data_IF_646040453054
#
_entry.id   IF_646040453054
#
_cell.length_a   1.000
_cell.length_b   1.000
_cell.length_c   1.000
_cell.angle_alpha   90.00
_cell.angle_beta   90.00
_cell.angle_gamma   90.00
#
_symmetry.space_group_name_H-M   'P 1'
#
loop_
_entity.id
_entity.type
_entity.pdbx_description
1 polymer ?
#
# COMPACT_ATOMS: atom_id res chain seq x y z
N UNK A 1 25.94 -13.29 70.04
CA UNK A 1 27.20 -12.67 69.38
C UNK A 1 26.98 -12.96 68.22
N UNK A 2 26.83 -11.94 67.01
CA UNK A 2 27.14 -12.22 65.63
C UNK A 2 28.33 -12.79 64.84
N UNK A 3 28.13 -13.32 63.55
CA UNK A 3 29.15 -13.70 62.61
C UNK A 3 28.70 -15.00 61.84
N UNK A 4 29.01 -15.16 60.73
CA UNK A 4 28.66 -14.17 59.34
C UNK A 4 28.91 -15.25 58.25
N UNK A 5 27.54 -15.42 57.54
CA UNK A 5 27.43 -16.56 56.79
C UNK A 5 28.07 -15.35 55.20
N UNK A 6 28.79 -15.93 54.90
CA UNK A 6 29.70 -14.90 53.59
C UNK A 6 28.75 -15.33 52.34
N UNK A 7 27.62 -14.67 52.07
CA UNK A 7 26.88 -15.15 50.52
C UNK A 7 28.09 -14.51 49.35
N UNK A 8 28.21 -15.73 48.12
CA UNK A 8 28.76 -15.78 47.21
C UNK A 8 27.39 -15.02 46.29
N UNK A 9 27.49 -13.80 45.48
CA UNK A 9 26.93 -13.37 44.91
C UNK A 9 27.01 -14.18 43.64
N UNK A 10 26.60 -14.39 42.96
CA UNK A 10 26.46 -15.00 41.56
C UNK A 10 25.83 -13.61 40.93
N UNK A 11 26.73 -13.02 40.27
CA UNK A 11 26.69 -11.91 39.30
C UNK A 11 25.49 -12.62 37.72
N UNK A 12 24.63 -12.88 37.84
CA UNK A 12 24.09 -13.17 36.81
C UNK A 12 23.86 -11.91 35.73
N UNK A 13 24.91 -11.93 35.19
CA UNK A 13 24.92 -11.51 33.21
C UNK A 13 23.26 -11.59 32.51
N UNK A 14 22.30 -10.75 32.79
CA UNK A 14 21.31 -9.79 32.61
C UNK A 14 22.16 -9.62 30.58
N UNK A 15 22.05 -10.60 29.84
CA UNK A 15 21.96 -10.23 28.45
C UNK A 15 20.91 -9.57 27.92
N UNK A 16 20.77 -8.48 27.85
CA UNK A 16 19.62 -7.32 27.66
C UNK A 16 19.78 -7.98 26.21
N UNK A 17 19.35 -8.80 25.40
CA UNK A 17 18.66 -9.49 24.12
C UNK A 17 18.15 -8.40 23.36
N UNK A 18 18.45 -7.01 22.74
CA UNK A 18 17.91 -6.15 22.29
C UNK A 18 16.30 -7.11 20.91
N UNK A 19 15.21 -6.51 21.79
CA UNK A 19 13.59 -7.34 21.02
C UNK A 19 14.30 -6.47 19.90
N UNK A 20 15.05 -6.77 18.70
CA UNK A 20 15.08 -6.14 17.76
C UNK A 20 13.54 -6.78 16.86
N UNK A 21 12.60 -5.86 16.99
CA UNK A 21 11.25 -6.04 16.17
C UNK A 21 11.70 -6.26 14.75
N UNK A 22 11.98 -7.01 13.81
CA UNK A 22 12.21 -7.32 12.90
C UNK A 22 10.19 -6.84 12.22
N UNK A 23 10.43 -5.58 12.22
CA UNK A 23 9.19 -5.67 11.19
C UNK A 23 8.98 -6.70 9.86
N UNK A 24 7.92 -7.92 10.34
CA UNK A 24 7.98 -8.76 9.49
C UNK A 24 8.24 -8.19 7.87
N UNK A 25 8.67 -8.77 7.05
CA UNK A 25 9.57 -8.08 5.81
C UNK A 25 7.93 -7.96 5.08
N UNK A 26 7.65 -6.46 4.77
CA UNK A 26 6.42 -6.20 3.91
C UNK A 26 6.56 -6.63 2.47
N UNK A 27 5.60 -7.94 2.70
CA UNK A 27 5.69 -9.18 1.79
C UNK A 27 5.70 -8.13 0.00
N UNK A 28 6.22 -7.84 -0.91
CA UNK A 28 5.77 -7.09 -1.70
C UNK A 28 5.51 -7.80 -2.56
N UNK A 29 3.65 -7.91 -2.25
CA UNK A 29 2.49 -7.69 -3.08
C UNK A 29 2.18 -6.85 -4.20
N UNK A 30 3.27 -6.56 -4.55
CA UNK A 30 3.46 -5.77 -5.81
C UNK A 30 2.81 -6.85 -6.92
N UNK A 31 4.19 -7.69 -6.98
CA UNK A 31 3.96 -8.71 -7.53
C UNK A 31 2.71 -9.30 -7.51
N UNK A 32 2.65 -9.53 -6.54
CA UNK A 32 0.81 -10.42 -7.05
C UNK A 32 -0.42 -9.63 -6.99
N UNK A 33 -0.32 -8.38 -7.09
CA UNK A 33 -0.86 -7.60 -7.50
C UNK A 33 -1.13 -7.79 -8.90
N UNK A 34 0.45 -7.80 -9.67
CA UNK A 34 0.42 -7.24 -11.31
C UNK A 34 0.29 -8.51 -11.50
N UNK A 35 0.23 -9.54 -11.51
CA UNK A 35 -0.33 -11.12 -11.98
C UNK A 35 -1.71 -10.78 -12.11
N UNK A 36 -2.08 -10.35 -11.04
CA UNK A 36 -3.88 -10.45 -11.25
C UNK A 36 -4.49 -9.47 -11.95
N UNK A 37 -3.27 -8.70 -12.73
CA UNK A 37 -3.74 -7.37 -14.01
C UNK A 37 -4.78 -7.87 -14.87
N UNK A 38 -4.37 -8.43 -14.96
CA UNK A 38 -5.49 -9.04 -16.57
C UNK A 38 -7.19 -9.64 -15.69
N UNK A 39 -6.90 -9.86 -14.87
CA UNK A 39 -8.69 -10.16 -13.96
C UNK A 39 -8.54 -8.64 -13.72
N UNK A 40 -8.10 -7.95 -12.81
CA UNK A 40 -8.33 -6.74 -12.59
C UNK A 40 -9.08 -6.32 -14.27
N UNK A 41 -8.34 -5.60 -15.00
CA UNK A 41 -9.14 -5.09 -15.85
C UNK A 41 -10.06 -5.61 -16.89
N UNK A 42 -10.19 -7.13 -16.70
CA UNK A 42 -11.25 -8.05 -17.23
C UNK A 42 -12.66 -7.61 -16.33
N UNK A 43 -12.29 -7.46 -14.67
CA UNK A 43 -13.57 -7.04 -13.99
C UNK A 43 -13.90 -5.83 -14.32
N UNK A 44 -13.34 -4.61 -14.78
CA UNK A 44 -13.06 -3.30 -14.71
C UNK A 44 -14.10 -2.89 -16.43
N UNK A 45 -13.73 -3.59 -16.95
CA UNK A 45 -14.60 -3.75 -18.44
C UNK A 45 -16.41 -4.45 -17.95
N UNK A 46 -16.19 -4.89 -17.13
CA UNK A 46 -17.61 -5.72 -16.98
C UNK A 46 -18.28 -5.50 -16.10
N UNK A 47 -17.84 -4.74 -15.08
CA UNK A 47 -18.52 -4.26 -14.60
C UNK A 47 -19.78 -2.98 -14.46
N UNK A 48 -20.92 -2.52 -13.94
CA UNK A 48 -21.91 -1.93 -14.10
C UNK A 48 -21.75 -0.78 -13.67
N UNK A 49 -21.13 -1.01 -12.38
CA UNK A 49 -20.48 -0.32 -11.07
C UNK A 49 -19.96 -0.55 -10.15
N UNK A 50 -19.30 0.60 -9.31
CA UNK A 50 -17.66 0.52 -8.63
C UNK A 50 -17.82 -0.53 -7.58
N UNK A 51 -19.13 -0.71 -7.18
CA UNK A 51 -19.44 -1.93 -5.69
C UNK A 51 -19.04 -3.55 -6.85
N UNK A 52 -19.62 -3.70 -7.96
CA UNK A 52 -19.38 -5.01 -9.08
C UNK A 52 -18.05 -5.04 -9.20
N UNK A 53 -17.37 -4.12 -9.52
CA UNK A 53 -15.89 -3.98 -9.98
C UNK A 53 -15.34 -4.80 -8.74
N UNK A 54 -14.93 -3.75 -7.43
CA UNK A 54 -14.35 -4.41 -6.34
C UNK A 54 -14.82 -5.46 -5.84
N UNK A 55 -16.21 -6.00 -6.34
CA UNK A 55 -16.03 -7.33 -6.07
C UNK A 55 -15.94 -8.66 -6.63
N UNK A 56 -15.83 -8.33 -7.69
CA UNK A 56 -15.41 -8.97 -9.03
C UNK A 56 -13.48 -9.33 -8.49
N UNK A 57 -12.92 -8.49 -8.40
CA UNK A 57 -11.55 -8.17 -7.67
C UNK A 57 -11.55 -9.34 -6.35
N UNK A 58 -12.19 -8.79 -5.80
CA UNK A 58 -12.38 -9.68 -4.36
C UNK A 58 -12.51 -11.09 -4.76
N UNK A 59 -13.66 -11.57 -5.47
CA UNK A 59 -13.68 -13.07 -6.09
C UNK A 59 -11.83 -13.82 -6.41
N UNK A 60 -11.40 -13.24 -7.39
CA UNK A 60 -11.03 -13.45 -8.56
C UNK A 60 -9.48 -13.65 -7.44
N UNK A 61 -9.44 -12.08 -6.37
CA UNK A 61 -8.07 -12.25 -5.33
C UNK A 61 -8.31 -13.88 -4.54
N UNK A 62 -9.47 -14.29 -4.36
CA UNK A 62 -9.91 -14.94 -3.38
C UNK A 62 -9.69 -16.33 -3.85
N UNK A 63 -9.68 -16.86 -5.29
CA UNK A 63 -9.93 -17.77 -6.04
C UNK A 63 -7.94 -18.25 -6.60
N UNK A 64 -7.55 -16.96 -6.46
CA UNK A 64 -5.96 -16.79 -6.93
C UNK A 64 -5.25 -17.25 -5.69
N UNK A 65 -5.61 -16.75 -4.46
CA UNK A 65 -5.29 -17.28 -2.97
C UNK A 65 -5.73 -18.60 -2.50
N UNK A 66 -6.55 -19.18 -3.35
CA UNK A 66 -7.26 -20.68 -3.18
C UNK A 66 -6.46 -21.63 -3.60
N UNK A 67 -5.67 -21.17 -4.66
CA UNK A 67 -4.99 -22.44 -5.97
C UNK A 67 -3.83 -21.97 -5.60
N UNK A 68 -3.30 -20.82 -4.71
CA UNK A 68 -2.00 -20.68 -4.35
C UNK A 68 -1.22 -20.00 -5.17
N UNK A 69 -1.73 -19.04 -6.17
CA UNK A 69 -1.30 -18.43 -7.25
C UNK A 69 -0.61 -17.11 -6.66
N UNK A 70 -1.07 -16.39 -5.43
CA UNK A 70 -1.07 -15.75 -4.59
C UNK A 70 -0.94 -15.77 -3.03
N UNK A 71 0.33 -15.20 -2.45
CA UNK A 71 0.31 -15.18 -0.43
C UNK A 71 -1.48 -14.85 -0.24
N UNK A 72 -2.33 -15.71 0.89
CA UNK A 72 -3.08 -14.75 1.63
C UNK A 72 -3.16 -13.52 2.28
N UNK A 73 -1.77 -13.32 2.38
CA UNK A 73 -1.59 -12.15 3.22
C UNK A 73 -1.38 -10.78 2.16
N UNK A 74 -1.75 -11.22 0.61
CA UNK A 74 -1.38 -10.66 -0.31
C UNK A 74 -2.69 -9.73 -0.73
N UNK A 75 -3.91 -10.48 -0.34
CA UNK A 75 -5.73 -9.88 -0.85
C UNK A 75 -5.73 -8.98 -0.78
N UNK A 76 -5.29 -8.56 0.86
CA UNK A 76 -5.76 -6.78 1.33
C UNK A 76 -5.25 -5.64 0.29
N UNK A 77 -3.81 -6.11 -0.14
CA UNK A 77 -3.37 -4.91 -1.36
C UNK A 77 -3.57 -5.02 -2.29
N UNK A 78 -4.29 -6.36 -3.16
CA UNK A 78 -5.01 -6.49 -4.32
C UNK A 78 -6.18 -6.09 -4.36
N UNK A 79 -7.09 -5.69 -3.05
CA UNK A 79 -8.63 -5.62 -3.18
C UNK A 79 -8.52 -3.74 -2.84
N UNK A 80 -7.62 -3.77 -2.11
CA UNK A 80 -7.62 -2.17 -1.60
C UNK A 80 -6.83 -1.00 -2.74
N UNK A 81 -5.73 -1.69 -3.61
CA UNK A 81 -5.66 -1.41 -5.14
C UNK A 81 -7.35 -0.86 -6.47
N UNK A 82 -7.94 -2.19 -5.95
CA UNK A 82 -9.42 -2.22 -6.33
C UNK A 82 -10.39 -0.89 -5.74
N UNK A 83 -10.55 -0.79 -4.67
CA UNK A 83 -10.74 -0.09 -4.08
C UNK A 83 -10.84 1.27 -4.17
N UNK A 84 -9.26 1.61 -4.55
CA UNK A 84 -8.89 2.78 -5.15
C UNK A 84 -8.41 3.05 -6.67
N UNK A 85 -9.27 2.17 -7.32
CA UNK A 85 -10.09 2.85 -8.62
C UNK A 85 -10.85 3.61 -9.13
N UNK A 86 -10.85 3.99 -10.65
CA UNK A 86 -12.04 4.86 -11.31
C UNK A 86 -13.07 4.10 -11.57
N UNK A 87 -12.74 2.75 -11.52
CA UNK A 87 -13.32 1.74 -12.68
C UNK A 87 -15.03 1.32 -12.16
N UNK A 88 -15.45 1.43 -12.69
CA UNK A 88 -17.24 1.77 -12.20
C UNK A 88 -17.51 2.86 -11.75
N UNK A 89 -16.52 3.70 -11.25
CA UNK A 89 -17.15 5.01 -10.46
C UNK A 89 -17.06 6.33 -12.37
N UNK A 90 -17.93 6.78 -12.69
CA UNK A 90 -18.42 7.54 -13.15
C UNK A 90 -18.66 8.87 -13.11
N UNK A 91 -17.51 9.84 -13.50
CA UNK A 91 -17.42 11.32 -13.05
C UNK A 91 -15.98 11.21 -11.83
N UNK A 92 -15.19 9.92 -11.60
CA UNK A 92 -14.33 10.29 -10.90
C UNK A 92 -12.47 10.45 -11.34
N UNK A 93 -11.74 10.75 -10.93
CA UNK A 93 -10.76 10.92 -11.22
C UNK A 93 -9.45 10.35 -10.03
N UNK A 94 -8.87 9.82 -10.79
CA UNK A 94 -7.18 10.32 -9.48
C UNK A 94 -6.61 11.26 -9.17
N UNK A 95 -6.30 11.85 -8.08
CA UNK A 95 -5.71 13.04 -8.30
C UNK A 95 -4.03 12.61 -7.39
N UNK A 96 -3.43 12.48 -7.85
CA UNK A 96 -2.21 12.61 -7.55
C UNK A 96 -1.09 13.48 -7.06
N UNK A 97 -0.59 13.67 -5.85
CA UNK A 97 0.61 14.96 -5.34
C UNK A 97 1.55 14.99 -6.39
N UNK A 98 1.79 16.50 -6.39
CA UNK A 98 2.93 16.50 -7.07
C UNK A 98 4.44 16.33 -6.85
N UNK A 99 5.53 16.16 -7.55
CA UNK A 99 6.39 16.45 -6.81
C UNK A 99 7.53 17.98 -8.12
N UNK A 100 7.63 19.09 -7.01
CA UNK A 100 7.88 20.11 -7.43
C UNK A 100 9.78 20.03 -7.71
N UNK A 101 10.08 19.42 -9.41
CA UNK A 101 11.38 19.19 -9.30
C UNK A 101 12.67 20.06 -9.44
N UNK A 102 12.11 21.60 -9.26
CA UNK A 102 13.22 22.37 -8.85
C UNK A 102 13.45 22.77 -7.34
N UNK A 103 12.28 22.47 -6.65
CA UNK A 103 12.71 22.56 -5.02
C UNK A 103 13.22 21.24 -4.75
N UNK A 104 13.04 20.34 -5.51
CA UNK A 104 12.79 18.62 -5.02
C UNK A 104 11.99 18.44 -3.98
N UNK A 105 10.71 19.40 -3.30
CA UNK A 105 9.85 19.06 -2.43
C UNK A 105 8.75 18.80 -3.15
N UNK A 106 7.57 17.98 -2.36
CA UNK A 106 6.28 17.61 -2.90
C UNK A 106 5.23 19.25 -2.82
N UNK A 107 4.79 19.57 -3.86
CA UNK A 107 3.75 20.62 -4.07
C UNK A 107 2.75 20.58 -2.52
N UNK A 108 2.25 19.63 -2.23
CA UNK A 108 1.03 19.62 -1.45
C UNK A 108 1.45 19.33 -0.27
N UNK A 109 3.18 19.33 0.44
CA UNK A 109 3.85 19.53 1.64
C UNK A 109 5.38 19.64 1.23
N UNK A 110 5.65 20.94 1.91
CA UNK A 110 7.26 21.21 1.23
C UNK A 110 7.88 20.62 2.48
N UNK A 111 7.70 20.20 3.54
CA UNK A 111 8.66 19.17 4.08
C UNK A 111 8.67 17.86 3.57
N UNK A 112 8.24 17.04 2.80
CA UNK A 112 8.20 16.23 2.13
C UNK A 112 9.50 16.73 0.96
N UNK A 113 11.05 15.73 1.08
CA UNK A 113 11.37 15.71 -0.33
C UNK A 113 11.16 14.63 -1.36
N UNK A 114 10.93 14.92 -2.28
CA UNK A 114 10.97 14.09 -3.46
C UNK A 114 11.70 13.95 -4.73
N UNK A 115 11.91 12.80 -5.44
CA UNK A 115 12.39 12.70 -6.82
C UNK A 115 11.47 12.61 -8.02
N UNK A 116 9.74 12.18 -7.51
CA UNK A 116 8.99 11.83 -8.30
C UNK A 116 8.18 11.73 -7.73
N UNK A 117 6.71 12.10 -8.84
CA UNK A 117 5.41 12.24 -7.60
C UNK A 117 4.91 11.07 -6.81
N UNK A 118 5.34 9.75 -7.05
CA UNK A 118 5.22 8.79 -6.32
C UNK A 118 6.31 8.93 -4.82
N UNK A 119 7.06 9.72 -4.52
CA UNK A 119 7.26 10.00 -3.51
C UNK A 119 6.42 11.11 -2.49
N UNK A 120 5.58 11.61 -3.11
CA UNK A 120 4.36 12.83 -2.62
C UNK A 120 3.17 11.92 -2.42
N UNK A 121 3.06 12.43 -0.67
CA UNK A 121 1.63 12.28 -0.14
C UNK A 121 0.88 10.84 -0.83
N UNK A 122 -0.31 10.93 -0.86
CA UNK A 122 -0.94 9.63 -1.31
C UNK A 122 -2.05 10.19 -2.20
N UNK A 123 -2.27 9.26 -3.38
CA UNK A 123 -3.34 9.34 -4.39
C UNK A 123 -4.59 8.95 -3.86
N UNK A 124 -5.47 9.89 -4.26
CA UNK A 124 -7.12 10.00 -3.63
C UNK A 124 -7.70 9.84 -5.04
N UNK A 125 -9.32 9.33 -4.68
CA UNK A 125 -10.04 9.39 -5.60
C UNK A 125 -10.83 10.90 -5.67
N UNK A 126 -11.32 11.55 -6.16
CA UNK A 126 -12.28 12.57 -6.24
C UNK A 126 -13.30 12.94 -7.45
N UNK A 127 -14.14 13.59 -7.23
CA UNK A 127 -14.99 13.86 -8.31
C UNK A 127 -14.23 14.56 -9.86
N UNK A 128 -14.65 14.49 -10.89
CA UNK A 128 -13.54 15.22 -12.10
C UNK A 128 -13.71 16.76 -11.92
N UNK A 129 -12.58 17.41 -11.89
CA UNK A 129 -12.55 18.87 -11.68
C UNK A 129 -12.63 19.05 -9.99
N UNK A 130 -12.19 18.40 -9.14
CA UNK A 130 -12.19 18.65 -7.92
C UNK A 130 -10.85 18.40 -6.89
N UNK A 131 -9.85 17.75 -7.85
CA UNK A 131 -8.85 17.73 -7.60
C UNK A 131 -7.78 18.90 -6.65
N UNK A 132 -6.96 18.69 -5.71
CA UNK A 132 -6.41 20.27 -5.10
C UNK A 132 -5.71 20.41 -6.45
N UNK A 133 -5.56 21.62 -6.17
CA UNK A 133 -4.37 22.64 -7.53
C UNK A 133 -2.93 21.86 -7.47
N UNK A 134 -2.26 21.08 -6.50
CA UNK A 134 -1.25 20.81 -5.55
C UNK A 134 -0.99 19.21 -6.49
N UNK A 135 -2.42 18.65 -6.83
CA UNK A 135 -1.99 17.40 -7.70
C UNK A 135 -2.52 17.15 -9.17
N UNK A 136 -2.48 16.59 -9.41
CA UNK A 136 -2.79 16.11 -10.94
C UNK A 136 -3.87 14.74 -11.16
N UNK A 137 -4.94 15.13 -12.34
CA UNK A 137 -5.83 14.41 -12.24
C UNK A 137 -5.31 12.98 -13.36
N UNK A 138 -6.16 12.23 -12.83
CA UNK A 138 -5.60 11.00 -13.47
C UNK A 138 -6.51 9.95 -13.98
N UNK A 139 -6.47 9.01 -14.63
CA UNK A 139 -7.71 7.95 -14.44
C UNK A 139 -7.33 6.14 -14.27
N UNK A 140 -7.82 5.87 -14.29
CA UNK A 140 -7.47 4.17 -13.47
C UNK A 140 -7.49 4.02 -11.88
N UNK A 141 -6.31 3.61 -11.09
CA UNK A 141 -5.92 3.52 -9.93
C UNK A 141 -5.08 3.99 -9.39
N UNK A 142 -5.36 4.66 -8.19
CA UNK A 142 -4.27 5.26 -7.41
C UNK A 142 -2.79 3.54 -6.89
N UNK A 143 -3.08 2.46 -7.63
CA UNK A 143 -1.84 1.76 -6.83
C UNK A 143 -0.73 2.10 -8.40
N UNK A 144 0.56 1.69 -7.51
CA UNK A 144 1.55 1.71 -9.03
C UNK A 144 0.93 0.78 -9.65
N UNK A 145 1.61 1.38 -11.35
CA UNK A 145 1.31 0.66 -12.48
C UNK A 145 2.32 -0.61 -12.22
N UNK A 146 1.55 -1.77 -13.61
CA UNK A 146 2.62 -2.77 -13.41
C UNK A 146 3.60 -2.43 -14.06
N UNK A 147 5.16 -2.75 -13.55
CA UNK A 147 6.40 -3.00 -14.50
C UNK A 147 5.94 -3.86 -15.39
N UNK A 148 6.75 -3.71 -16.69
CA UNK A 148 6.42 -5.07 -17.59
C UNK A 148 7.48 -6.24 -17.42
#
# INVERSE_FOLDING_TARGET
MRKALVGVFLVGTWAAIPATWTSAQQSDCEAARCSLQSSIDSCCSNAKNHGQFVSCVAHAVNAAARDGSIPTNCKGKVTSCAARSTCGKEGFVTCTPTCDTTTGTCVDDPTVTCTTNSDCGRCHLRRAGTCPADTTEGSGSCCPTCAP
#
